data_IF_286620393361
#
_entry.id   IF_286620393361
#
_cell.length_a   1.000
_cell.length_b   1.000
_cell.length_c   1.000
_cell.angle_alpha   90.00
_cell.angle_beta   90.00
_cell.angle_gamma   90.00
#
_symmetry.space_group_name_H-M   'P 1'
#
loop_
_entity.id
_entity.type
_entity.pdbx_description
1 polymer ?
#
# COMPACT_ATOMS: atom_id res chain seq x y z
N UNK A 1 14.80 15.87 -2.06
CA UNK A 1 14.68 14.48 -2.32
C UNK A 1 13.58 14.11 -3.56
N UNK A 2 13.22 13.08 -4.57
CA UNK A 2 12.46 13.09 -5.28
C UNK A 2 11.35 12.28 -4.51
N UNK A 3 10.14 13.06 -4.35
CA UNK A 3 8.28 12.70 -4.37
C UNK A 3 8.18 10.88 -4.22
N UNK A 4 7.84 10.35 -3.24
CA UNK A 4 7.93 8.93 -3.65
C UNK A 4 6.30 8.40 -3.36
N UNK A 5 6.23 7.72 -4.64
CA UNK A 5 4.75 7.02 -4.70
C UNK A 5 4.96 5.78 -3.78
N UNK A 6 4.44 5.51 -2.72
CA UNK A 6 3.94 3.67 -2.64
C UNK A 6 2.90 3.39 -2.84
N UNK A 7 2.96 1.70 -3.99
CA UNK A 7 1.77 0.96 -4.14
C UNK A 7 1.87 -0.33 -2.73
N UNK A 8 0.70 0.63 -2.47
CA UNK A 8 0.27 -0.81 -1.52
C UNK A 8 -0.09 -2.30 -2.05
N UNK A 9 0.77 -3.22 -1.85
CA UNK A 9 0.61 -4.94 -2.14
C UNK A 9 -0.74 -5.31 -1.84
N UNK A 10 -1.54 -6.11 -3.26
CA UNK A 10 -2.28 -6.60 -2.96
C UNK A 10 -1.92 -8.42 -3.51
N UNK A 11 -3.35 -9.50 -3.27
CA UNK A 11 -3.29 -10.56 -3.54
C UNK A 11 -2.23 -10.97 -5.01
N UNK A 12 -1.39 -11.96 -5.23
CA UNK A 12 -1.11 -13.01 -6.24
C UNK A 12 -1.41 -14.24 -6.18
N UNK A 13 -1.37 -14.98 -7.57
CA UNK A 13 -0.92 -16.43 -7.36
C UNK A 13 -0.31 -17.24 -6.84
N UNK A 14 -0.04 -18.04 -6.33
CA UNK A 14 0.75 -19.07 -6.09
C UNK A 14 2.32 -19.31 -7.34
N UNK A 15 1.60 -18.83 -8.58
CA UNK A 15 2.77 -18.96 -9.62
C UNK A 15 3.61 -16.94 -9.31
N UNK A 16 3.26 -16.50 -8.63
CA UNK A 16 3.46 -15.08 -9.15
C UNK A 16 2.69 -14.08 -9.79
N UNK A 17 1.60 -14.64 -10.13
CA UNK A 17 0.63 -13.65 -11.33
C UNK A 17 0.61 -12.96 -10.06
N UNK A 18 0.24 -11.58 -10.97
CA UNK A 18 -0.21 -10.37 -10.77
C UNK A 18 -1.52 -10.42 -10.28
N UNK A 19 -2.92 -9.91 -9.42
CA UNK A 19 -3.93 -9.89 -9.99
C UNK A 19 -4.66 -8.57 -10.16
N UNK A 20 -5.73 -8.64 -11.09
CA UNK A 20 -6.50 -7.38 -11.94
C UNK A 20 -6.11 -6.06 -10.66
N UNK A 21 -6.52 -6.38 -9.26
CA UNK A 21 -6.09 -5.25 -8.42
C UNK A 21 -4.70 -4.47 -8.66
N UNK A 22 -3.74 -5.15 -8.35
CA UNK A 22 -2.11 -5.16 -8.90
C UNK A 22 -2.15 -4.49 -10.16
N UNK A 23 -2.73 -4.69 -11.07
CA UNK A 23 -2.31 -4.04 -12.65
C UNK A 23 -3.01 -2.88 -12.47
N UNK A 24 -4.03 -2.55 -12.01
CA UNK A 24 -5.10 -1.41 -11.92
C UNK A 24 -3.84 -0.83 -11.42
N UNK A 25 -3.45 -0.54 -10.32
CA UNK A 25 -2.12 0.08 -9.36
C UNK A 25 -1.44 0.38 -10.22
N UNK A 26 -0.78 -0.46 -10.83
CA UNK A 26 0.65 -0.52 -11.74
C UNK A 26 0.08 0.91 -12.46
N UNK A 27 -1.25 0.34 -13.63
CA UNK A 27 -1.39 1.41 -14.56
C UNK A 27 -1.67 2.89 -14.05
N UNK A 28 -2.40 2.85 -12.92
CA UNK A 28 -2.54 4.29 -12.24
C UNK A 28 -1.12 4.87 -11.72
N UNK A 29 -0.40 3.99 -11.26
CA UNK A 29 0.96 4.83 -10.52
C UNK A 29 1.73 5.21 -11.80
N UNK A 30 1.81 4.63 -13.29
CA UNK A 30 2.55 5.25 -14.40
C UNK A 30 1.88 5.71 -14.80
N UNK A 31 0.58 5.87 -14.91
CA UNK A 31 -0.17 7.64 -14.82
C UNK A 31 0.31 8.65 -14.34
N UNK A 32 0.27 8.36 -13.07
CA UNK A 32 0.65 9.52 -12.34
C UNK A 32 2.65 9.82 -12.06
N UNK A 33 3.12 9.20 -12.91
CA UNK A 33 4.12 9.61 -13.05
C UNK A 33 4.70 9.68 -14.03
N UNK A 34 3.47 9.50 -15.45
CA UNK A 34 4.05 10.25 -16.79
C UNK A 34 3.71 11.56 -16.33
N UNK A 35 2.88 12.26 -15.94
CA UNK A 35 2.39 13.29 -15.09
C UNK A 35 3.96 14.80 -14.39
N UNK A 36 4.26 13.65 -13.50
CA UNK A 36 5.42 14.15 -12.30
C UNK A 36 6.72 13.16 -12.84
N UNK A 37 7.29 13.61 -13.34
CA UNK A 37 8.33 12.24 -14.06
C UNK A 37 9.38 12.11 -12.92
N UNK A 38 10.00 13.30 -12.21
CA UNK A 38 10.59 12.98 -11.42
C UNK A 38 10.32 12.40 -10.02
N UNK A 39 9.29 11.99 -9.97
CA UNK A 39 8.21 10.95 -8.80
C UNK A 39 9.12 9.68 -9.16
N UNK A 40 9.52 8.75 -7.69
CA UNK A 40 9.59 7.64 -7.64
C UNK A 40 8.70 7.00 -7.26
N UNK A 41 8.49 5.43 -7.72
CA UNK A 41 7.66 4.60 -7.50
C UNK A 41 8.54 3.55 -6.97
N UNK A 42 7.67 3.18 -5.47
CA UNK A 42 8.14 2.54 -4.72
C UNK A 42 7.44 1.54 -4.73
N UNK A 43 6.81 -0.16 -4.18
CA UNK A 43 6.04 -1.19 -3.99
C UNK A 43 6.35 -1.70 -2.65
N UNK A 44 5.34 -2.01 -1.74
CA UNK A 44 5.42 -2.73 -1.01
C UNK A 44 4.71 -3.90 -1.20
N UNK A 45 4.95 -5.07 -0.18
CA UNK A 45 4.56 -6.44 -0.07
C UNK A 45 5.66 -7.38 0.02
N UNK A 46 5.54 -8.67 1.15
CA UNK A 46 6.28 -9.64 0.95
C UNK A 46 5.54 -10.34 0.79
N UNK A 47 5.20 -11.34 1.90
CA UNK A 47 4.87 -12.69 2.12
C UNK A 47 3.74 -12.79 2.65
N UNK A 48 2.75 -13.98 2.26
CA UNK A 48 1.97 -14.36 3.51
C UNK A 48 0.46 -15.46 2.96
N UNK A 49 0.15 -16.47 3.79
CA UNK A 49 -0.86 -17.51 3.35
C UNK A 49 -1.89 -16.87 2.62
N UNK A 50 -2.45 -15.67 2.40
CA UNK A 50 -3.80 -15.20 1.93
C UNK A 50 -3.30 -14.18 1.40
N UNK A 51 -1.75 -14.02 1.22
CA UNK A 51 -1.60 -12.65 0.60
C UNK A 51 -0.74 -13.28 -0.96
N UNK A 52 0.89 -13.30 -0.68
CA UNK A 52 1.50 -13.82 -1.39
C UNK A 52 2.20 -15.50 -1.05
N UNK A 53 1.93 -16.51 -1.40
CA UNK A 53 2.44 -17.74 -1.22
C UNK A 53 3.45 -18.06 -1.96
N UNK A 54 3.77 -17.11 -3.67
CA UNK A 54 5.35 -17.62 -4.60
C UNK A 54 6.00 -17.65 -3.83
N UNK A 55 7.17 -17.92 -4.46
CA UNK A 55 8.53 -17.94 -4.37
C UNK A 55 9.16 -16.41 -3.80
N UNK A 56 8.57 -15.27 -5.02
CA UNK A 56 8.56 -13.87 -4.89
C UNK A 56 8.31 -12.78 -4.18
N UNK A 57 8.93 -12.11 -3.59
CA UNK A 57 8.56 -11.29 -2.50
C UNK A 57 6.94 -10.73 -3.73
N UNK A 58 6.41 -9.89 -2.98
CA UNK A 58 4.64 -9.15 -4.07
C UNK A 58 5.40 -7.92 -4.79
N UNK A 59 6.44 -6.93 -4.10
CA UNK A 59 6.75 -5.61 -4.03
C UNK A 59 7.56 -6.20 -5.12
N UNK A 60 8.22 -7.25 -5.39
CA UNK A 60 9.47 -7.58 -5.99
C UNK A 60 8.56 -7.92 -7.60
N UNK A 61 7.56 -8.93 -7.35
CA UNK A 61 6.71 -9.02 -9.01
C UNK A 61 6.14 -7.27 -9.39
N UNK A 62 5.75 -6.93 -8.35
CA UNK A 62 5.56 -5.38 -9.12
C UNK A 62 6.49 -4.68 -9.32
N UNK A 63 7.61 -4.61 -8.87
CA UNK A 63 8.72 -3.59 -9.58
C UNK A 63 9.27 -4.55 -10.85
N UNK A 64 8.94 -6.09 -10.74
CA UNK A 64 9.72 -5.65 -12.34
C UNK A 64 8.17 -5.68 -13.12
N UNK A 65 7.09 -5.58 -13.06
CA UNK A 65 5.84 -4.90 -14.00
C UNK A 65 6.04 -4.00 -14.33
N UNK A 66 6.57 -2.76 -13.37
CA UNK A 66 6.78 -1.45 -13.31
C UNK A 66 7.69 -1.47 -14.25
N UNK A 67 8.80 -1.49 -14.03
CA UNK A 67 10.02 -2.02 -15.06
C UNK A 67 9.84 -2.29 -16.60
N UNK A 68 9.10 -3.30 -16.70
CA UNK A 68 8.71 -3.52 -18.04
C UNK A 68 7.73 -2.55 -18.43
N UNK A 69 6.93 -2.15 -17.84
CA UNK A 69 6.41 -0.30 -18.22
C UNK A 69 6.78 0.59 -18.32
N UNK A 70 8.19 0.93 -18.21
CA UNK A 70 8.79 1.89 -18.65
C UNK A 70 9.11 2.86 -17.40
N UNK A 71 8.37 2.34 -15.83
CA UNK A 71 8.23 3.23 -15.16
C UNK A 71 9.40 3.57 -14.34
N UNK A 72 9.85 4.29 -13.66
CA UNK A 72 11.25 4.71 -12.64
C UNK A 72 11.10 4.66 -11.37
N UNK A 73 11.43 3.54 -11.33
CA UNK A 73 11.80 2.71 -9.97
C UNK A 73 12.81 2.60 -9.43
N UNK A 74 12.68 3.35 -8.31
CA UNK A 74 14.12 2.77 -7.31
C UNK A 74 14.29 1.72 -6.45
N UNK A 75 14.91 0.49 -7.05
CA UNK A 75 15.21 -0.82 -6.80
C UNK A 75 16.18 -0.80 -5.93
N UNK A 76 17.49 -0.16 -5.67
CA UNK A 76 17.97 0.04 -4.89
C UNK A 76 17.91 0.11 -3.04
N UNK A 77 16.67 0.16 -2.71
CA UNK A 77 16.26 0.44 -1.31
C UNK A 77 14.83 -0.04 -1.19
N UNK A 78 14.41 -1.14 -0.10
CA UNK A 78 15.56 -2.11 0.38
C UNK A 78 14.97 -3.30 0.67
N UNK A 79 15.00 -4.32 1.68
CA UNK A 79 14.33 -5.47 1.70
C UNK A 79 13.37 -5.01 3.06
N UNK A 80 13.32 -3.95 3.29
CA UNK A 80 12.53 -3.04 4.33
C UNK A 80 11.00 -3.19 4.05
N UNK A 81 10.57 -3.15 2.71
CA UNK A 81 9.08 -2.96 2.54
C UNK A 81 7.99 -4.46 2.29
N UNK A 82 8.76 -5.28 3.18
CA UNK A 82 8.33 -6.68 2.55
C UNK A 82 6.89 -7.36 3.80
N UNK A 83 5.93 -6.21 3.47
CA UNK A 83 4.95 -6.46 4.74
C UNK A 83 3.91 -7.35 4.37
N UNK A 84 3.17 -7.87 5.34
CA UNK A 84 1.75 -9.21 4.96
C UNK A 84 0.59 -8.34 4.90
N UNK A 85 0.57 -7.25 5.67
CA UNK A 85 -0.46 -6.69 5.82
C UNK A 85 -0.86 -5.44 5.39
N UNK A 86 -1.66 -4.57 5.66
CA UNK A 86 -1.88 -3.10 5.59
C UNK A 86 -1.31 -2.21 6.70
N UNK A 87 -1.27 -2.88 8.06
CA UNK A 87 -0.90 -2.00 9.11
C UNK A 87 0.89 -2.07 9.00
N UNK A 88 1.37 -3.53 8.42
CA UNK A 88 3.03 -3.31 7.78
C UNK A 88 3.28 -2.71 7.05
N UNK A 89 2.33 -2.65 5.96
CA UNK A 89 2.83 -1.50 4.70
C UNK A 89 2.22 0.04 5.18
N UNK A 90 1.75 0.26 6.31
CA UNK A 90 1.90 1.74 6.77
C UNK A 90 3.25 1.53 7.53
N UNK A 91 3.19 0.80 8.48
CA UNK A 91 4.16 0.84 9.22
C UNK A 91 6.04 1.31 8.66
N UNK A 92 5.87 0.23 8.10
CA UNK A 92 7.21 0.25 7.19
C UNK A 92 7.35 1.44 5.74
N UNK A 93 6.11 2.46 5.38
CA UNK A 93 6.17 3.39 5.16
C UNK A 93 6.75 4.43 5.64
N UNK A 94 6.14 4.79 6.53
CA UNK A 94 6.75 5.12 7.50
C UNK A 94 8.05 5.66 8.10
N UNK A 95 8.60 4.35 8.48
CA UNK A 95 10.16 4.20 8.85
C UNK A 95 11.06 4.61 7.70
N UNK A 96 10.50 4.18 6.53
CA UNK A 96 11.39 3.97 5.45
C UNK A 96 11.08 5.51 5.24
N UNK A 97 10.37 6.47 5.38
CA UNK A 97 9.91 7.38 4.91
C UNK A 97 11.13 9.05 5.69
N UNK A 98 10.68 8.51 7.33
CA UNK A 98 11.61 8.83 8.76
C UNK A 98 13.41 8.53 8.34
N UNK A 99 13.67 7.66 7.93
CA UNK A 99 15.10 7.06 7.71
C UNK A 99 15.71 7.70 6.27
N UNK A 100 14.76 8.46 5.47
CA UNK A 100 15.35 8.93 4.25
C UNK A 100 14.80 10.32 4.37
N UNK A 101 14.42 10.92 5.67
CA UNK A 101 13.89 12.34 5.39
C UNK A 101 13.05 13.07 4.66
N UNK A 102 11.90 12.17 4.08
CA UNK A 102 10.88 12.43 2.95
C UNK A 102 9.77 12.88 3.90
N UNK A 103 9.61 14.13 3.86
CA UNK A 103 8.97 15.18 4.25
C UNK A 103 6.99 14.76 4.22
N UNK A 104 7.20 14.17 2.49
CA UNK A 104 5.71 14.77 2.25
C UNK A 104 5.22 12.90 0.85
N UNK A 105 4.83 12.42 1.22
CA UNK A 105 5.19 10.96 -0.12
C UNK A 105 3.55 10.70 -0.17
N UNK A 106 3.43 9.97 -1.57
CA UNK A 106 2.08 9.40 -1.52
C UNK A 106 1.49 7.75 -1.64
N UNK A 107 0.56 7.34 -1.01
CA UNK A 107 0.15 6.04 -1.18
C UNK A 107 -0.97 5.85 -1.76
N UNK A 108 -0.75 4.60 -3.16
CA UNK A 108 -1.47 4.43 -3.99
C UNK A 108 -2.13 3.14 -3.47
N UNK A 109 -3.62 2.91 -3.40
CA UNK A 109 -4.26 1.42 -2.92
C UNK A 109 -5.38 2.02 -4.22
N UNK A 110 -6.20 0.73 -3.94
CA UNK A 110 -7.49 0.78 -5.24
C UNK A 110 -8.49 1.21 -4.17
N UNK A 111 -9.49 1.71 -4.78
CA UNK A 111 -10.77 2.83 -4.35
C UNK A 111 -11.59 1.80 -3.24
N UNK A 112 -12.00 0.36 -3.60
CA UNK A 112 -12.44 -0.49 -2.46
C UNK A 112 -11.85 -0.53 -0.85
N UNK A 113 -10.51 -0.37 -1.29
CA UNK A 113 -9.90 -0.11 0.18
C UNK A 113 -9.08 1.25 0.96
N UNK A 114 -9.45 1.89 0.03
CA UNK A 114 -9.09 3.44 0.59
C UNK A 114 -9.98 3.46 1.81
N UNK A 115 -10.53 3.40 2.30
CA UNK A 115 -11.29 3.87 3.56
C UNK A 115 -10.60 3.09 4.69
N UNK A 116 -10.09 2.17 4.44
CA UNK A 116 -9.31 1.16 5.46
C UNK A 116 -8.10 1.92 5.69
N UNK A 117 -7.34 1.78 4.40
CA UNK A 117 -5.92 2.71 4.14
C UNK A 117 -5.87 3.43 4.97
N UNK A 118 -6.84 4.52 4.87
CA UNK A 118 -6.90 5.75 5.22
C UNK A 118 -7.00 6.01 6.96
N UNK A 119 -7.39 5.07 7.42
CA UNK A 119 -7.69 5.21 9.03
C UNK A 119 -6.70 4.67 9.39
N UNK A 120 -6.06 3.81 9.17
CA UNK A 120 -4.80 3.12 9.15
C UNK A 120 -3.70 4.59 9.41
N UNK A 121 -3.09 5.17 8.48
CA UNK A 121 -2.60 6.53 8.35
C UNK A 121 -2.74 7.28 8.92
N UNK A 122 -4.35 7.47 9.19
CA UNK A 122 -4.74 8.70 10.30
C UNK A 122 -4.39 8.39 11.76
N UNK A 123 -4.26 6.80 12.19
CA UNK A 123 -3.42 6.54 13.80
C UNK A 123 -1.87 6.64 13.76
N UNK A 124 -1.10 6.09 13.01
CA UNK A 124 -0.19 6.51 12.58
C UNK A 124 1.01 7.76 12.39
N UNK A 125 0.00 8.40 11.56
CA UNK A 125 1.14 9.38 11.68
C UNK A 125 0.07 10.68 11.22
N UNK A 126 -1.09 10.72 11.11
CA UNK A 126 -2.42 11.82 10.39
C UNK A 126 -1.66 11.85 9.05
N UNK A 127 -2.62 12.47 7.88
CA UNK A 127 -2.96 12.94 6.62
C UNK A 127 -1.91 14.58 6.14
N UNK A 128 -1.05 15.24 7.05
CA UNK A 128 -0.60 16.26 6.78
C UNK A 128 0.69 15.64 5.93
N UNK A 129 1.26 14.65 6.16
CA UNK A 129 2.27 13.82 5.47
C UNK A 129 2.23 12.96 4.33
N UNK A 130 0.87 12.50 3.85
CA UNK A 130 0.98 11.62 3.44
C UNK A 130 -0.61 12.24 2.28
N UNK A 131 -0.60 11.80 1.27
CA UNK A 131 -1.57 12.12 0.13
C UNK A 131 -1.82 10.52 -0.43
N UNK A 132 -3.12 10.47 -0.45
CA UNK A 132 -3.65 9.50 -0.40
C UNK A 132 -4.03 9.15 -1.97
N UNK A 133 -4.11 8.39 -2.93
CA UNK A 133 -4.05 7.93 -4.32
C UNK A 133 -4.84 6.51 -4.45
N UNK A 134 -5.82 6.71 -5.13
CA UNK A 134 -6.64 5.33 -5.76
C UNK A 134 -6.42 5.16 -7.12
N UNK A 135 -6.30 3.95 -7.16
CA UNK A 135 -6.90 2.98 -8.47
C UNK A 135 -7.97 2.49 -8.42
N UNK A 136 -8.53 2.59 -9.89
CA UNK A 136 -9.60 1.78 -10.48
C UNK A 136 -9.98 0.77 -9.75
N UNK A 137 -11.06 -0.03 -9.46
CA UNK A 137 -11.63 -1.21 -8.74
C UNK A 137 -11.57 -1.92 -10.20
N UNK A 138 -11.18 -3.10 -9.85
CA UNK A 138 -10.99 -4.16 -11.27
C UNK A 138 -12.62 -4.70 -11.57
N UNK A 139 -13.16 -4.78 -12.74
CA UNK A 139 -14.83 -5.67 -13.02
C UNK A 139 -15.25 -6.69 -12.41
N UNK A 140 -13.90 -7.53 -11.82
CA UNK A 140 -13.62 -8.80 -11.29
C UNK A 140 -13.88 -8.86 -9.91
N UNK A 141 -13.57 -7.70 -9.14
CA UNK A 141 -13.63 -7.70 -7.94
C UNK A 141 -14.79 -8.87 -7.19
N UNK A 142 -14.62 -9.34 -6.33
CA UNK A 142 -14.70 -10.47 -5.52
C UNK A 142 -16.15 -9.85 -4.50
N UNK A 143 -17.09 -10.04 -4.31
CA UNK A 143 -18.47 -9.77 -3.05
C UNK A 143 -17.49 -9.64 -1.55
N UNK A 144 -17.03 -11.14 -1.95
CA UNK A 144 -15.84 -11.26 -0.64
C UNK A 144 -14.61 -10.44 -0.15
N UNK A 145 -14.39 -10.09 -1.08
CA UNK A 145 -13.46 -9.01 -0.49
C UNK A 145 -13.64 -7.73 0.28
N UNK A 146 -14.93 -7.42 -0.28
CA UNK A 146 -15.52 -6.10 0.16
C UNK A 146 -16.16 -6.58 1.58
N UNK A 147 -16.38 -7.55 1.67
CA UNK A 147 -17.64 -7.87 2.96
C UNK A 147 -16.01 -8.08 3.91
N UNK A 148 -14.75 -8.67 3.83
CA UNK A 148 -13.48 -8.57 4.25
C UNK A 148 -12.71 -6.86 4.51
N UNK A 149 -13.12 -6.09 3.93
CA UNK A 149 -12.88 -4.38 4.04
C UNK A 149 -13.97 -4.44 4.98
N UNK A 150 -14.80 -4.24 4.73
CA UNK A 150 -16.18 -3.99 5.83
C UNK A 150 -16.02 -4.50 7.04
N UNK A 151 -15.33 -5.59 7.31
CA UNK A 151 -15.33 -6.34 8.47
C UNK A 151 -14.08 -5.40 9.55
N UNK A 152 -12.89 -5.61 8.48
CA UNK A 152 -11.22 -5.39 8.73
C UNK A 152 -11.73 -4.33 9.35
N UNK A 153 -12.60 -2.95 8.44
CA UNK A 153 -12.51 -1.53 9.34
C UNK A 153 -13.32 -1.53 10.07
N UNK A 154 -14.63 -2.32 10.75
CA UNK A 154 -15.08 -1.84 11.22
C UNK A 154 -14.84 -2.55 12.65
N UNK A 155 -13.89 -3.56 12.79
CA UNK A 155 -12.85 -4.13 13.82
C UNK A 155 -11.94 -2.91 13.71
N UNK A 156 -11.44 -2.30 12.85
CA UNK A 156 -10.22 -1.05 13.91
C UNK A 156 -10.97 -0.13 14.33
N UNK A 157 -12.04 0.34 13.77
CA UNK A 157 -13.21 1.14 14.07
C UNK A 157 -13.68 0.63 15.96
N UNK A 158 -14.11 -0.14 16.08
CA UNK A 158 -14.57 -0.91 17.14
C UNK A 158 -13.17 -0.69 18.30
N UNK A 159 -12.25 -1.00 17.81
CA UNK A 159 -10.56 -0.83 18.37
C UNK A 159 -10.57 0.47 18.74
N UNK A 160 -10.81 1.69 17.74
CA UNK A 160 -10.30 2.34 18.10
C UNK A 160 -8.89 3.03 17.79
N UNK A 161 -7.94 2.59 17.36
CA UNK A 161 -6.76 2.51 17.31
C UNK A 161 -6.07 1.23 16.67
N UNK A 162 -5.06 1.64 15.88
CA UNK A 162 -4.05 0.62 15.30
C UNK A 162 -3.14 0.39 16.22
N UNK A 163 -3.03 -1.18 16.20
CA UNK A 163 -1.88 -1.77 17.27
C UNK A 163 -0.56 -1.93 16.23
N UNK A 164 0.44 -1.70 16.44
CA UNK A 164 1.66 -1.74 16.18
C UNK A 164 2.63 -2.46 17.24
N UNK A 165 3.19 -4.06 17.15
CA UNK A 165 3.71 -4.23 17.91
C UNK A 165 3.55 -4.28 19.20
N UNK A 166 2.40 -3.93 19.91
CA UNK A 166 1.48 -4.19 21.18
C UNK A 166 1.63 -2.85 21.34
N UNK A 167 1.79 -1.59 20.41
CA UNK A 167 1.86 -0.09 21.16
C UNK A 167 0.53 0.37 20.26
N UNK A 168 -0.74 0.82 21.04
CA UNK A 168 -1.66 1.52 20.70
C UNK A 168 -1.64 2.71 20.21
N UNK A 169 -2.12 3.35 18.61
CA UNK A 169 -1.94 4.38 18.28
C UNK A 169 -3.56 4.67 17.91
N UNK A 170 -3.60 5.53 18.59
CA UNK A 170 -5.47 5.65 19.00
C UNK A 170 -5.78 6.82 17.64
N UNK A 171 -6.84 6.34 16.46
CA UNK A 171 -7.52 7.45 16.05
C UNK A 171 -8.23 8.55 16.59
N UNK A 172 -7.08 10.11 15.74
CA UNK A 172 -7.13 11.27 16.60
C UNK A 172 -8.59 11.95 17.01
N UNK A 173 -9.48 11.20 15.71
CA UNK A 173 -11.05 11.59 16.16
C UNK A 173 -12.33 9.91 15.77
N UNK A 174 -12.21 9.40 17.35
CA UNK A 174 -13.23 8.50 17.25
C UNK A 174 -14.36 9.00 16.44
N UNK A 175 -14.69 8.34 15.66
CA UNK A 175 -16.18 8.56 14.18
C UNK A 175 -17.29 8.43 15.66
N UNK A 176 -18.14 9.20 16.12
CA UNK A 176 -19.31 9.41 17.03
C UNK A 176 -20.09 8.39 16.06
#
# INVERSE_FOLDING_TARGET
MPYILFILGSPNSPDGILSPTSENRITRAIEIQTKYPEMIIMATGGFGSHFNTSPTPHRELLHQCLLRNGAVIDAASPKDLLSSNTVEDATMILEFSSSHHVERFGVLTSKFHMTRCQFIFECLAGLDVVDLFTAADPPSLAPDVLEHETTALDSLKAQGCVIVEGVPYPHKKLPE
#
